data_IF_884666077440
#
_entry.id   IF_884666077440
#
_cell.length_a   1.000
_cell.length_b   1.000
_cell.length_c   1.000
_cell.angle_alpha   90.00
_cell.angle_beta   90.00
_cell.angle_gamma   90.00
#
_symmetry.space_group_name_H-M   'P 1'
#
loop_
_entity.id
_entity.type
_entity.pdbx_description
1 polymer ?
#
# COMPACT_ATOMS: atom_id res chain seq x y z
N UNK A 1 -5.69 -18.18 -5.20
CA UNK A 1 -4.15 -17.27 -4.29
C UNK A 1 -4.01 -16.96 -3.11
N UNK A 2 -5.19 -15.66 -2.88
CA UNK A 2 -5.17 -15.52 -1.46
C UNK A 2 -5.47 -16.57 0.18
N UNK A 3 -6.27 -17.08 -0.07
CA UNK A 3 -6.13 -18.10 1.17
C UNK A 3 -4.88 -18.81 1.34
N UNK A 4 -3.78 -19.02 0.37
CA UNK A 4 -2.30 -19.94 0.32
C UNK A 4 -1.58 -18.68 0.83
N UNK A 5 -1.55 -17.75 0.74
CA UNK A 5 -0.52 -16.56 0.85
C UNK A 5 -0.92 -16.30 2.05
N UNK A 6 -2.15 -16.20 2.57
CA UNK A 6 -2.15 -15.78 4.07
C UNK A 6 -1.78 -16.59 5.12
N UNK A 7 -1.94 -18.06 4.61
CA UNK A 7 -1.71 -19.10 5.49
C UNK A 7 0.22 -19.20 5.46
N UNK A 8 1.02 -19.07 4.16
CA UNK A 8 1.70 -18.68 4.10
C UNK A 8 2.72 -17.69 5.26
N UNK A 9 2.05 -16.12 4.80
CA UNK A 9 2.50 -15.09 6.28
C UNK A 9 2.36 -15.50 7.54
N UNK A 10 1.31 -15.91 8.00
CA UNK A 10 0.67 -16.19 8.96
C UNK A 10 2.39 -17.15 9.54
N UNK A 11 2.61 -17.64 8.77
CA UNK A 11 3.71 -18.64 9.52
C UNK A 11 5.10 -18.02 9.17
N UNK A 12 5.59 -17.64 8.23
CA UNK A 12 6.55 -16.80 7.92
C UNK A 12 7.00 -15.18 7.74
N UNK A 13 6.26 -14.57 8.41
CA UNK A 13 6.06 -12.72 8.10
C UNK A 13 7.37 -12.71 9.22
N UNK A 14 7.30 -13.08 10.07
CA UNK A 14 8.63 -13.49 11.36
C UNK A 14 10.14 -12.77 10.63
N UNK A 15 10.13 -13.49 9.42
CA UNK A 15 11.35 -13.08 8.95
C UNK A 15 11.44 -12.20 7.67
N UNK A 16 10.74 -11.42 7.57
CA UNK A 16 10.39 -9.77 6.91
C UNK A 16 10.27 -8.92 8.18
N UNK A 17 10.31 -9.17 9.43
CA UNK A 17 10.53 -8.47 10.91
C UNK A 17 9.09 -7.77 10.88
N UNK A 18 7.86 -8.40 10.58
CA UNK A 18 6.92 -8.10 11.12
C UNK A 18 6.03 -9.13 11.79
N UNK A 19 5.22 -8.80 12.74
CA UNK A 19 4.55 -9.58 13.46
C UNK A 19 3.30 -10.49 12.92
N UNK A 20 3.15 -11.70 13.34
CA UNK A 20 2.00 -12.76 13.01
C UNK A 20 0.90 -12.76 13.38
N UNK A 21 0.69 -11.37 13.89
CA UNK A 21 -0.54 -10.78 14.42
C UNK A 21 -1.18 -9.69 13.57
N UNK A 22 -0.79 -9.57 12.24
CA UNK A 22 -1.31 -8.47 11.36
C UNK A 22 -2.80 -8.87 11.17
N UNK A 23 -3.20 -7.40 11.23
CA UNK A 23 -4.60 -7.39 10.75
C UNK A 23 -5.32 -6.96 8.80
N UNK A 24 -6.10 -7.71 8.57
CA UNK A 24 -6.50 -7.75 7.13
C UNK A 24 -7.22 -6.90 7.07
N UNK A 25 -6.81 -5.55 5.75
CA UNK A 25 -7.80 -4.46 5.75
C UNK A 25 -8.70 -4.73 4.14
N UNK A 26 -9.65 -4.20 4.33
CA UNK A 26 -10.74 -4.17 3.09
C UNK A 26 -10.18 -3.17 2.07
N UNK A 27 -11.37 -3.15 1.40
CA UNK A 27 -11.13 -1.92 0.43
C UNK A 27 -11.83 -0.21 0.69
N UNK A 28 -12.32 -0.48 2.16
CA UNK A 28 -12.77 0.90 2.56
C UNK A 28 -11.86 0.97 3.89
N UNK A 29 -11.66 0.50 4.37
CA UNK A 29 -10.30 0.64 5.23
C UNK A 29 -9.03 1.70 4.28
N UNK A 30 -8.54 0.91 3.24
CA UNK A 30 -7.84 1.69 2.66
C UNK A 30 -8.05 3.00 2.19
N UNK A 31 -9.36 3.61 1.80
CA UNK A 31 -9.41 4.76 1.69
C UNK A 31 -9.89 5.58 2.32
N UNK A 32 -10.20 5.15 3.87
CA UNK A 32 -9.85 5.67 5.35
C UNK A 32 -8.46 6.24 5.60
N UNK A 33 -7.60 4.60 5.27
CA UNK A 33 -6.31 5.39 5.74
C UNK A 33 -5.74 6.06 4.55
N UNK A 34 -6.00 6.08 3.56
CA UNK A 34 -5.31 7.13 2.36
C UNK A 34 -6.32 8.51 2.69
N UNK A 35 -7.41 8.79 3.12
CA UNK A 35 -7.79 9.84 3.40
C UNK A 35 -7.21 10.77 4.76
N UNK A 36 -6.86 10.03 6.15
CA UNK A 36 -5.89 10.19 6.73
C UNK A 36 -4.56 10.61 6.42
N UNK A 37 -3.93 10.86 5.29
CA UNK A 37 -2.95 10.92 4.55
C UNK A 37 -2.99 12.07 4.38
N UNK A 38 -3.97 12.88 5.10
CA UNK A 38 -4.11 14.69 4.15
C UNK A 38 -3.68 14.61 2.44
N UNK A 39 -4.23 14.14 2.19
CA UNK A 39 -3.86 14.07 0.67
C UNK A 39 -4.97 15.09 -0.18
N UNK A 40 -4.49 15.96 -1.42
CA UNK A 40 -5.06 16.80 -2.27
C UNK A 40 -5.61 16.03 -3.47
N UNK A 41 -5.82 15.02 -3.60
CA UNK A 41 -5.93 13.91 -5.18
C UNK A 41 -7.08 13.27 -5.08
N UNK A 42 -7.89 13.12 -5.81
CA UNK A 42 -8.83 12.49 -5.47
C UNK A 42 -8.94 10.91 -5.05
N UNK A 43 -9.24 10.82 -3.91
CA UNK A 43 -8.78 8.89 -3.42
C UNK A 43 -9.29 8.16 -4.13
N UNK A 44 -10.40 8.01 -5.28
CA UNK A 44 -10.22 6.74 -5.71
C UNK A 44 -9.21 6.48 -6.58
N UNK A 45 -8.37 7.57 -7.32
CA UNK A 45 -7.66 7.67 -8.11
C UNK A 45 -6.25 7.48 -7.48
N UNK A 46 -6.11 7.42 -6.53
CA UNK A 46 -4.68 7.30 -5.85
C UNK A 46 -5.32 5.69 -5.40
N UNK A 47 -5.92 5.24 -4.81
CA UNK A 47 -6.45 4.09 -4.12
C UNK A 47 -6.29 3.16 -5.43
N UNK A 48 -6.85 3.00 -6.59
CA UNK A 48 -7.08 2.85 -8.09
C UNK A 48 -5.38 3.01 -8.43
N UNK A 49 -4.31 3.41 -8.51
CA UNK A 49 -2.44 3.68 -8.99
C UNK A 49 -1.85 2.69 -7.56
N UNK A 50 -2.22 3.16 -6.51
CA UNK A 50 -1.79 1.99 -5.42
C UNK A 50 -1.96 0.40 -5.99
N UNK A 51 -3.37 0.13 -6.26
CA UNK A 51 -3.93 -1.40 -6.62
C UNK A 51 -2.82 -1.90 -8.00
N UNK A 52 -3.01 -0.49 -8.93
CA UNK A 52 -2.40 -1.30 -9.89
C UNK A 52 -0.70 -1.33 -10.09
N UNK A 53 -0.11 -0.28 -8.89
CA UNK A 53 1.00 -0.93 -8.90
C UNK A 53 1.87 -2.38 -8.19
N UNK A 54 0.62 -2.23 -6.68
CA UNK A 54 0.98 -3.34 -6.72
C UNK A 54 0.75 -4.68 -7.13
N UNK A 55 -0.26 -4.96 -8.19
CA UNK A 55 -0.33 -5.97 -8.57
C UNK A 55 0.47 -6.11 -9.74
N UNK A 56 1.30 -4.95 -10.26
CA UNK A 56 2.56 -4.90 -10.79
C UNK A 56 3.79 -5.55 -10.15
N UNK A 57 3.64 -5.56 -8.99
CA UNK A 57 5.22 -5.36 -8.13
C UNK A 57 6.12 -4.28 -8.24
N UNK A 58 5.60 -3.16 -8.51
CA UNK A 58 6.06 -1.68 -8.50
C UNK A 58 6.14 -1.26 -7.16
N UNK A 59 7.35 -0.91 -6.78
CA UNK A 59 7.65 -0.28 -5.37
C UNK A 59 7.44 0.92 -5.66
N UNK A 60 6.93 1.95 -4.27
CA UNK A 60 6.78 3.47 -3.88
C UNK A 60 7.81 4.57 -4.94
N UNK A 61 8.99 3.96 -4.63
CA UNK A 61 9.87 4.61 -5.58
C UNK A 61 9.85 4.36 -6.85
N UNK A 62 9.99 3.09 -7.62
CA UNK A 62 10.06 2.77 -8.81
C UNK A 62 8.88 3.39 -9.04
N UNK A 63 7.62 3.53 -8.66
CA UNK A 63 6.58 4.28 -9.17
C UNK A 63 6.76 5.84 -9.41
N UNK A 64 7.60 6.19 -8.35
CA UNK A 64 7.83 7.59 -8.50
C UNK A 64 8.87 8.07 -9.22
N UNK A 65 9.69 6.89 -10.37
CA UNK A 65 10.76 6.94 -10.73
C UNK A 65 10.15 7.49 -11.98
N UNK A 66 9.24 6.40 -12.47
CA UNK A 66 8.96 6.30 -13.82
C UNK A 66 7.88 7.08 -13.97
N UNK A 67 6.65 8.02 -12.78
CA UNK A 67 6.60 8.88 -13.37
C UNK A 67 6.83 10.25 -13.85
N UNK A 68 6.11 10.60 -15.00
CA UNK A 68 6.66 11.54 -15.91
C UNK A 68 5.75 13.04 -15.02
N UNK A 69 4.84 13.05 -15.53
CA UNK A 69 3.58 13.64 -14.57
C UNK A 69 3.63 14.00 -13.03
N UNK A 70 3.48 15.31 -12.96
CA UNK A 70 3.47 15.72 -11.74
C UNK A 70 2.51 15.08 -10.58
N UNK A 71 1.36 15.11 -11.14
CA UNK A 71 0.20 14.51 -10.29
C UNK A 71 0.36 12.80 -10.05
N UNK A 72 1.64 12.11 -10.78
CA UNK A 72 1.81 10.92 -11.14
C UNK A 72 2.73 10.91 -9.51
N UNK A 73 3.61 11.80 -10.02
CA UNK A 73 5.32 11.37 -8.59
C UNK A 73 4.50 11.99 -7.54
N UNK A 74 3.53 12.44 -7.29
CA UNK A 74 2.36 12.64 -6.00
C UNK A 74 1.88 11.55 -5.25
N UNK A 75 1.03 11.16 -6.49
CA UNK A 75 0.38 9.68 -6.02
C UNK A 75 1.48 8.71 -5.69
N UNK A 76 2.68 8.45 -6.51
CA UNK A 76 3.94 7.84 -5.98
C UNK A 76 3.99 8.39 -4.15
N UNK A 77 4.11 9.12 -3.83
CA UNK A 77 4.81 9.80 -3.28
C UNK A 77 3.25 9.81 -1.56
N UNK A 78 2.30 9.30 -1.39
CA UNK A 78 0.95 9.14 -0.94
C UNK A 78 1.19 7.35 -0.93
N UNK A 79 1.36 6.78 -2.04
CA UNK A 79 1.88 5.64 -1.91
C UNK A 79 2.99 5.26 -0.76
N UNK A 80 3.83 5.53 -1.14
CA UNK A 80 4.76 5.44 0.46
C UNK A 80 4.60 5.97 1.02
N UNK A 81 3.89 6.91 1.82
CA UNK A 81 2.88 7.22 2.87
C UNK A 81 2.25 5.65 3.68
N UNK A 82 1.38 5.81 2.53
CA UNK A 82 0.37 4.44 3.10
C UNK A 82 1.25 3.54 3.02
N UNK A 83 2.32 2.77 2.71
CA UNK A 83 3.20 1.50 2.86
C UNK A 83 4.03 1.68 4.19
N UNK A 84 4.29 2.74 4.53
CA UNK A 84 4.82 3.29 5.91
C UNK A 84 3.67 3.41 7.00
N UNK A 85 2.50 3.49 6.97
CA UNK A 85 1.31 3.38 7.75
C UNK A 85 1.08 1.96 7.86
N UNK A 86 1.05 1.01 6.66
CA UNK A 86 0.44 -0.16 6.79
C UNK A 86 1.74 -1.11 7.64
N UNK A 87 3.18 -0.72 7.70
CA UNK A 87 4.03 -1.21 7.99
C UNK A 87 4.66 -0.70 9.69
N UNK A 88 3.70 0.41 10.01
CA UNK A 88 4.23 0.76 11.51
C UNK A 88 2.89 0.42 11.76
N UNK A 89 1.39 0.18 11.46
CA UNK A 89 0.50 -0.31 11.97
C UNK A 89 0.12 -1.82 11.85
N UNK A 90 1.55 -2.85 11.27
CA UNK A 90 1.00 -4.12 11.36
C UNK A 90 -0.34 -4.78 10.52
N UNK A 91 -0.11 -3.56 9.06
CA UNK A 91 -1.46 -4.14 8.15
C UNK A 91 -0.66 -4.48 6.93
#
# INVERSE_FOLDING_TARGET
>A
FHKFGLLFLKHHITELGRDNNFVIIDTDDKKRIIKSLSVDLPIPLISSEISRWKNNLISPNEAKNGATLLNYKKIASYYQKYEDYLAQNNL
#
